data_IF_942763929417
#
_entry.id   IF_942763929417
#
_cell.length_a   1.000
_cell.length_b   1.000
_cell.length_c   1.000
_cell.angle_alpha   90.00
_cell.angle_beta   90.00
_cell.angle_gamma   90.00
#
_symmetry.space_group_name_H-M   'P 1'
#
loop_
_entity.id
_entity.type
_entity.pdbx_description
1 polymer ?
#
# COMPACT_ATOMS: atom_id res chain seq x y z
N UNK A 1 -28.15 -38.44 9.15
CA UNK A 1 -27.04 -38.21 8.72
C UNK A 1 -26.49 -37.76 8.16
N UNK A 2 -26.57 -35.75 8.77
CA UNK A 2 -25.95 -34.84 8.49
C UNK A 2 -25.04 -33.99 7.80
N UNK A 3 -24.89 -33.65 6.50
CA UNK A 3 -23.30 -33.56 6.11
C UNK A 3 -23.20 -32.66 6.40
N UNK A 4 -21.58 -33.04 6.49
CA UNK A 4 -20.50 -32.06 7.81
C UNK A 4 -19.87 -31.13 6.45
N UNK A 5 -20.81 -30.58 6.25
CA UNK A 5 -20.37 -29.37 5.27
C UNK A 5 -20.99 -28.61 5.33
N UNK A 6 -21.43 -28.07 6.74
CA UNK A 6 -21.91 -26.12 7.19
C UNK A 6 -20.58 -25.79 6.40
N UNK A 7 -21.12 -25.11 5.65
CA UNK A 7 -20.46 -23.53 4.64
C UNK A 7 -19.56 -23.19 5.73
N UNK A 8 -18.96 -23.32 6.32
CA UNK A 8 -17.40 -22.19 6.80
C UNK A 8 -16.84 -21.71 5.69
N UNK A 9 -17.28 -20.33 5.13
CA UNK A 9 -16.20 -19.89 4.44
C UNK A 9 -14.92 -19.38 4.95
N UNK A 10 -13.84 -20.02 4.57
CA UNK A 10 -12.69 -20.11 4.87
C UNK A 10 -12.01 -18.99 4.10
N UNK A 11 -11.41 -17.94 4.77
CA UNK A 11 -10.98 -16.97 4.22
C UNK A 11 -8.88 -16.61 4.50
N UNK A 12 -8.79 -16.34 3.63
CA UNK A 12 -7.25 -16.30 4.32
C UNK A 12 -7.59 -14.53 4.14
N UNK A 13 -6.24 -13.83 5.49
CA UNK A 13 -6.08 -12.76 5.53
C UNK A 13 -4.45 -12.59 4.72
N UNK A 14 -4.76 -11.41 3.86
CA UNK A 14 -3.14 -10.92 3.51
C UNK A 14 -2.93 -9.77 3.90
N UNK A 15 -1.98 -9.56 4.69
CA UNK A 15 -1.36 -8.29 5.20
C UNK A 15 -0.05 -7.90 4.72
N UNK A 16 -0.18 -6.52 4.05
CA UNK A 16 0.80 -6.29 2.98
C UNK A 16 1.32 -5.38 3.62
N UNK A 17 2.77 -5.14 4.17
CA UNK A 17 3.03 -4.20 5.23
C UNK A 17 3.45 -2.65 4.47
N UNK A 18 3.53 -2.99 3.00
CA UNK A 18 4.01 -1.79 2.50
C UNK A 18 2.52 -0.56 2.44
N UNK A 19 1.15 -1.17 2.72
CA UNK A 19 0.49 -0.44 3.25
C UNK A 19 0.46 0.85 4.28
N UNK A 20 1.19 0.53 5.43
CA UNK A 20 1.67 1.15 6.25
C UNK A 20 2.40 2.50 5.81
N UNK A 21 3.09 2.57 4.53
CA UNK A 21 3.72 3.36 4.32
C UNK A 21 3.17 4.22 3.11
N UNK A 22 1.94 3.28 2.51
CA UNK A 22 1.48 4.10 1.40
C UNK A 22 -0.03 4.57 1.44
N UNK A 23 -0.69 4.63 2.43
CA UNK A 23 -1.78 4.96 2.70
C UNK A 23 -2.21 6.49 2.95
N UNK A 24 -0.85 6.98 3.90
CA UNK A 24 -1.12 8.34 3.91
C UNK A 24 -1.20 8.64 2.58
N UNK A 25 -0.69 8.47 1.58
CA UNK A 25 -0.38 8.63 -0.34
C UNK A 25 -1.88 8.97 -0.57
N UNK A 26 -2.29 7.48 -0.52
CA UNK A 26 -3.55 7.29 -1.30
C UNK A 26 -4.79 7.67 -0.19
N UNK A 27 -4.46 8.44 0.82
CA UNK A 27 -5.57 8.85 1.67
C UNK A 27 -5.64 10.63 1.12
N UNK A 28 -4.18 10.89 0.86
CA UNK A 28 -4.33 12.50 -0.23
C UNK A 28 -4.38 12.68 -1.51
N UNK A 29 -4.20 11.40 -2.29
CA UNK A 29 -5.11 11.04 -3.53
C UNK A 29 -6.49 11.46 -3.85
N UNK A 30 -6.67 10.65 -2.87
CA UNK A 30 -8.33 10.64 -2.82
C UNK A 30 -9.25 11.82 -2.30
N UNK A 31 -8.56 12.12 -1.51
CA UNK A 31 -8.59 13.83 -1.54
C UNK A 31 -8.47 15.25 -2.69
N UNK A 32 -7.89 14.76 -3.64
CA UNK A 32 -7.38 15.42 -4.07
C UNK A 32 -8.50 15.11 -5.45
N UNK A 33 -8.82 13.93 -5.79
CA UNK A 33 -9.54 13.64 -6.89
C UNK A 33 -11.13 13.94 -6.43
N UNK A 34 -11.75 14.07 -5.02
CA UNK A 34 -12.94 14.69 -4.39
C UNK A 34 -12.88 16.17 -4.95
N UNK A 35 -11.56 16.86 -4.20
CA UNK A 35 -11.50 18.26 -4.66
C UNK A 35 -11.82 18.73 -6.17
N UNK A 36 -11.44 17.68 -6.57
CA UNK A 36 -11.03 18.12 -8.67
C UNK A 36 -12.49 17.88 -9.04
N UNK A 37 -13.49 16.57 -8.78
CA UNK A 37 -14.64 16.45 -8.67
C UNK A 37 -15.86 17.93 -8.78
N UNK A 38 -15.14 18.58 -7.03
CA UNK A 38 -15.74 19.91 -6.91
C UNK A 38 -15.53 20.91 -7.26
N UNK A 39 -14.59 21.26 -7.90
CA UNK A 39 -14.29 22.49 -8.36
C UNK A 39 -13.23 23.62 -7.37
N UNK A 40 -13.11 23.21 -6.40
CA UNK A 40 -12.51 24.11 -5.24
C UNK A 40 -11.09 24.08 -4.91
N UNK A 41 -11.12 25.08 -5.68
CA UNK A 41 -9.22 25.23 -5.98
C UNK A 41 -8.10 25.58 -4.54
N UNK A 42 -9.05 26.72 -3.80
CA UNK A 42 -8.08 26.50 -2.28
C UNK A 42 -7.85 25.70 -1.84
N UNK A 43 -8.44 24.23 -1.88
CA UNK A 43 -8.26 22.75 -1.26
C UNK A 43 -6.98 21.84 -1.99
N UNK A 44 -6.68 22.09 -3.44
CA UNK A 44 -5.84 21.60 -4.19
C UNK A 44 -4.41 22.25 -3.68
N UNK A 45 -4.14 23.38 -3.68
CA UNK A 45 -3.08 23.90 -2.95
C UNK A 45 -2.78 23.69 -1.55
N UNK A 46 -3.46 23.39 -1.22
CA UNK A 46 -2.93 22.22 0.40
C UNK A 46 -2.58 21.35 0.21
N UNK A 47 -3.49 20.54 -0.19
CA UNK A 47 -3.39 19.02 -0.91
C UNK A 47 -2.10 18.53 -1.45
N UNK A 48 -2.04 19.67 -2.44
CA UNK A 48 -0.50 19.83 -3.31
C UNK A 48 0.70 19.62 -1.82
N UNK A 49 0.92 20.31 -1.66
CA UNK A 49 1.88 20.96 -0.30
C UNK A 49 1.86 19.72 0.37
N UNK A 50 0.56 19.33 1.28
CA UNK A 50 0.74 17.73 1.40
C UNK A 50 1.21 16.35 0.95
N UNK A 51 1.37 16.50 0.04
CA UNK A 51 1.48 15.62 -1.28
C UNK A 51 3.23 15.79 -1.58
N UNK A 52 3.94 16.98 -1.46
CA UNK A 52 5.18 17.09 -1.68
C UNK A 52 6.27 16.39 -1.12
N UNK A 53 6.07 16.04 0.27
CA UNK A 53 7.05 15.40 0.96
C UNK A 53 7.18 13.95 0.35
N UNK A 54 5.93 13.04 -0.07
CA UNK A 54 5.88 11.98 -0.60
C UNK A 54 6.80 11.54 -1.52
N UNK A 55 7.42 12.57 -2.67
CA UNK A 55 7.80 12.67 -3.40
C UNK A 55 9.14 12.75 -3.41
N UNK A 56 10.32 12.85 -4.53
CA UNK A 56 11.71 13.10 -4.10
C UNK A 56 11.85 14.38 -4.73
N UNK A 57 12.96 15.01 -4.40
CA UNK A 57 13.00 16.32 -4.49
C UNK A 57 13.50 16.60 -6.03
N UNK A 58 13.93 15.85 -6.61
CA UNK A 58 14.26 15.44 -8.20
C UNK A 58 13.75 15.73 -9.34
N UNK A 59 12.40 14.96 -8.70
CA UNK A 59 10.65 14.76 -9.81
C UNK A 59 10.40 15.72 -10.16
N UNK A 60 10.42 17.15 -9.44
CA UNK A 60 9.84 18.29 -9.63
C UNK A 60 8.08 18.37 -9.31
N UNK A 61 7.96 17.10 -8.43
CA UNK A 61 6.73 17.26 -8.17
C UNK A 61 5.39 17.84 -8.08
N UNK A 62 5.78 19.39 -7.29
CA UNK A 62 4.88 20.70 -7.39
C UNK A 62 4.65 21.03 -8.82
N UNK A 63 5.16 21.15 -10.02
CA UNK A 63 5.29 21.72 -11.27
C UNK A 63 4.10 20.37 -12.30
N UNK A 64 4.68 18.96 -11.97
CA UNK A 64 3.74 18.17 -12.61
C UNK A 64 2.56 18.06 -11.96
N UNK A 65 2.19 17.78 -10.62
CA UNK A 65 0.71 17.81 -9.61
C UNK A 65 -0.26 19.25 -10.54
N UNK A 66 0.65 20.57 -10.52
CA UNK A 66 0.05 21.67 -11.08
C UNK A 66 0.00 21.00 -12.65
N UNK A 67 0.90 20.83 -13.34
CA UNK A 67 0.11 20.77 -14.96
C UNK A 67 -0.91 19.84 -15.13
N UNK A 68 -0.67 18.84 -14.01
CA UNK A 68 -1.98 17.79 -14.03
C UNK A 68 -3.36 18.43 -13.72
N UNK A 69 -3.56 19.19 -12.37
CA UNK A 69 -4.72 19.41 -11.99
C UNK A 69 -5.01 20.89 -13.07
N UNK A 70 -3.95 21.64 -14.01
CA UNK A 70 -4.39 22.04 -15.13
C UNK A 70 -5.10 21.42 -16.43
N UNK A 71 -4.94 20.39 -16.83
CA UNK A 71 -5.06 19.34 -17.44
C UNK A 71 -6.37 18.68 -17.11
N UNK A 72 -6.60 18.56 -15.82
CA UNK A 72 -8.33 18.00 -15.58
C UNK A 72 -9.14 19.30 -15.80
N UNK A 73 -8.51 20.13 -15.65
CA UNK A 73 -9.78 21.47 -15.28
C UNK A 73 -10.12 21.96 -16.89
N UNK A 74 -9.20 21.52 -17.75
CA UNK A 74 -9.66 21.65 -19.25
C UNK A 74 -10.35 20.38 -19.60
N UNK A 75 -10.69 19.42 -18.84
CA UNK A 75 -11.92 18.55 -19.32
C UNK A 75 -13.06 18.42 -18.37
N UNK A 76 -13.11 19.44 -17.48
CA UNK A 76 -14.43 18.89 -16.43
C UNK A 76 -15.81 19.50 -17.05
N UNK A 77 -16.06 19.83 -17.90
CA UNK A 77 -17.33 19.35 -18.76
C UNK A 77 -17.17 18.10 -19.21
N UNK A 78 -16.18 17.11 -19.52
CA UNK A 78 -16.26 15.74 -19.73
C UNK A 78 -15.55 15.13 -18.97
N UNK A 79 -16.76 14.77 -17.88
CA UNK A 79 -16.20 13.46 -17.35
C UNK A 79 -15.54 12.17 -17.53
N UNK A 80 -15.91 11.60 -18.78
CA UNK A 80 -15.17 10.35 -19.25
C UNK A 80 -13.44 10.77 -19.48
N UNK A 81 -13.47 11.71 -20.22
CA UNK A 81 -12.03 11.79 -20.47
C UNK A 81 -11.23 11.88 -19.11
N UNK A 82 -12.01 13.56 -17.98
CA UNK A 82 -11.08 13.17 -17.22
C UNK A 82 -11.18 12.30 -15.74
N UNK A 83 -11.90 11.47 -16.12
CA UNK A 83 -11.92 10.14 -15.00
C UNK A 83 -10.50 9.04 -16.30
N UNK A 84 -10.86 8.91 -17.30
CA UNK A 84 -9.11 8.92 -17.38
C UNK A 84 -8.36 8.94 -17.77
N UNK A 85 -7.76 10.68 -17.31
CA UNK A 85 -6.35 11.27 -16.86
C UNK A 85 -6.77 10.92 -15.32
N UNK A 86 -7.22 10.69 -14.81
CA UNK A 86 -7.53 10.24 -13.15
C UNK A 86 -6.64 9.23 -12.92
N UNK A 87 -7.64 8.06 -13.83
CA UNK A 87 -6.72 6.99 -14.31
C UNK A 87 -5.52 6.35 -14.53
N UNK A 88 -5.15 7.79 -15.76
CA UNK A 88 -3.47 7.41 -16.40
C UNK A 88 -2.69 8.22 -15.00
N UNK A 89 -3.35 8.62 -13.59
CA UNK A 89 -2.37 8.61 -12.56
C UNK A 89 -1.44 9.73 -12.43
N UNK A 90 -1.47 10.62 -11.01
CA UNK A 90 -0.66 11.21 -11.03
C UNK A 90 0.50 10.39 -9.96
N UNK A 91 0.37 9.65 -10.60
CA UNK A 91 1.72 8.71 -9.97
C UNK A 91 3.54 9.07 -10.59
N UNK A 92 4.01 10.03 -10.10
CA UNK A 92 5.00 10.80 -10.42
C UNK A 92 6.09 9.78 -10.28
N UNK A 93 6.35 9.30 -9.29
CA UNK A 93 7.57 8.29 -8.81
C UNK A 93 6.65 7.24 -8.11
N UNK A 94 7.46 6.56 -7.25
CA UNK A 94 7.02 5.68 -5.94
C UNK A 94 6.78 6.84 -4.72
N UNK A 95 5.90 6.73 -4.02
CA UNK A 95 5.72 7.52 -2.63
C UNK A 95 6.79 7.11 -1.57
N UNK A 96 7.74 7.29 -1.32
CA UNK A 96 8.88 7.66 0.23
C UNK A 96 8.50 7.85 0.98
N UNK A 97 7.44 7.06 1.42
CA UNK A 97 6.83 7.91 3.20
C UNK A 97 7.52 7.21 4.07
N UNK A 98 8.23 7.78 4.87
CA UNK A 98 8.27 6.99 6.01
C UNK A 98 7.41 7.48 7.36
N UNK A 99 6.39 6.10 7.70
CA UNK A 99 5.69 6.66 8.70
C UNK A 99 6.43 6.96 10.26
N UNK A 100 5.48 7.94 10.82
CA UNK A 100 6.26 7.78 12.59
C UNK A 100 5.59 6.85 12.86
N UNK A 101 6.32 6.57 14.33
CA UNK A 101 5.96 5.35 15.13
C UNK A 101 4.11 5.69 15.79
N UNK A 102 3.38 6.54 15.69
CA UNK A 102 2.68 7.19 16.11
C UNK A 102 1.47 6.85 15.59
N UNK A 103 1.69 7.27 13.75
CA UNK A 103 0.93 6.58 12.36
C UNK A 103 1.22 5.43 12.51
N UNK A 104 1.92 4.57 12.63
CA UNK A 104 2.38 3.05 12.34
C UNK A 104 1.00 2.74 13.33
N UNK A 105 1.08 2.69 14.99
CA UNK A 105 0.23 2.15 15.80
C UNK A 105 -0.85 2.58 15.80
N UNK A 106 -1.28 3.89 15.20
CA UNK A 106 -3.01 4.38 14.93
C UNK A 106 -3.56 3.63 13.70
N UNK A 107 -2.75 3.10 12.49
CA UNK A 107 -2.74 2.09 11.68
C UNK A 107 -2.87 0.85 11.80
N UNK A 108 -2.29 0.16 12.81
CA UNK A 108 -2.20 -1.02 13.29
C UNK A 108 -3.81 -0.92 14.10
N UNK A 109 -4.30 -0.15 14.83
CA UNK A 109 -5.11 0.32 15.35
C UNK A 109 -6.75 0.15 14.93
N UNK A 110 -6.47 0.91 13.25
CA UNK A 110 -7.43 0.74 12.35
C UNK A 110 -7.70 -0.31 11.75
N UNK A 111 -6.61 -1.19 11.52
CA UNK A 111 -6.82 -2.75 10.94
C UNK A 111 -7.41 -3.62 12.21
N UNK A 112 -6.80 -3.52 13.40
CA UNK A 112 -7.49 -4.42 14.74
C UNK A 112 -9.21 -3.80 14.37
N UNK A 113 -9.68 -2.61 14.92
CA UNK A 113 -10.62 -2.29 14.33
C UNK A 113 -11.83 -2.76 13.36
N UNK A 114 -11.35 -2.69 12.37
CA UNK A 114 -11.24 -3.55 10.83
C UNK A 114 -12.06 -4.98 11.29
N UNK A 115 -10.99 -5.54 11.69
CA UNK A 115 -11.02 -7.11 12.06
C UNK A 115 -12.22 -7.37 12.69
N UNK A 116 -12.34 -7.02 14.09
CA UNK A 116 -13.71 -6.62 15.04
C UNK A 116 -15.08 -6.54 14.43
N UNK A 117 -15.13 -5.18 13.34
CA UNK A 117 -16.06 -5.41 13.18
C UNK A 117 -16.74 -6.20 11.90
N UNK A 118 -15.82 -6.59 10.97
CA UNK A 118 -15.69 -7.83 10.26
C UNK A 118 -15.88 -9.35 10.95
N UNK A 119 -16.25 -9.34 12.30
CA UNK A 119 -16.31 -10.63 13.17
C UNK A 119 -15.00 -11.89 13.18
N UNK A 120 -13.87 -10.97 12.52
CA UNK A 120 -12.68 -11.36 12.39
C UNK A 120 -11.79 -11.52 13.81
N UNK A 121 -12.41 -12.66 14.99
CA UNK A 121 -11.80 -12.68 16.05
C UNK A 121 -11.29 -14.24 16.58
N UNK A 122 -11.08 -14.55 17.72
CA UNK A 122 -10.90 -15.68 18.24
C UNK A 122 -12.17 -16.86 18.20
N UNK A 123 -12.74 -16.12 17.40
CA UNK A 123 -14.23 -17.34 17.60
C UNK A 123 -14.25 -17.65 16.49
N UNK A 124 -14.09 -16.45 15.13
CA UNK A 124 -14.16 -16.84 14.22
C UNK A 124 -12.22 -16.92 12.91
N UNK A 125 -11.57 -17.16 13.65
CA UNK A 125 -10.30 -16.89 12.82
C UNK A 125 -10.05 -17.47 11.60
N UNK A 126 -9.26 -16.38 10.67
CA UNK A 126 -8.66 -16.60 8.99
C UNK A 126 -7.82 -18.16 9.11
N UNK A 127 -8.54 -19.18 8.42
CA UNK A 127 -7.39 -20.42 7.97
C UNK A 127 -5.98 -19.90 7.69
N UNK A 128 -5.41 -19.35 7.53
CA UNK A 128 -4.13 -18.56 7.24
C UNK A 128 -4.29 -17.19 7.45
N UNK A 129 -3.02 -16.54 7.44
CA UNK A 129 -2.73 -15.30 7.39
C UNK A 129 -1.35 -14.81 7.03
N UNK A 130 -1.28 -14.48 5.69
CA UNK A 130 0.26 -14.15 5.25
C UNK A 130 0.63 -13.10 5.45
N UNK A 131 2.05 -12.66 5.44
CA UNK A 131 2.38 -11.10 6.23
C UNK A 131 3.23 -10.90 4.60
N UNK A 132 3.38 -10.04 3.54
CA UNK A 132 4.17 -9.96 2.94
C UNK A 132 5.19 -9.05 3.27
N UNK A 133 6.82 -9.08 3.58
CA UNK A 133 7.62 -7.94 3.32
C UNK A 133 8.01 -7.70 2.66
N UNK A 134 7.87 -6.74 2.06
CA UNK A 134 8.07 -6.15 0.58
C UNK A 134 9.31 -5.54 0.75
N UNK A 135 10.57 -6.39 0.76
CA UNK A 135 12.04 -5.51 1.39
C UNK A 135 13.02 -4.96 -0.10
N UNK A 136 12.21 -5.13 -1.09
CA UNK A 136 12.96 -5.34 -2.14
C UNK A 136 12.75 -4.42 -3.11
N UNK A 137 11.71 -3.15 -3.53
CA UNK A 137 10.93 -2.34 -3.94
C UNK A 137 10.75 -1.05 -2.83
N UNK A 138 11.49 -0.49 -2.01
CA UNK A 138 11.79 0.12 -0.77
C UNK A 138 10.55 1.12 -0.51
N UNK A 139 9.15 0.20 -0.86
CA UNK A 139 7.77 1.42 -0.39
C UNK A 139 8.10 0.66 1.08
N UNK A 140 8.16 0.18 1.87
CA UNK A 140 8.50 0.28 3.50
C UNK A 140 9.64 0.42 3.72
N UNK A 141 9.87 1.63 4.38
CA UNK A 141 11.63 1.62 4.37
C UNK A 141 12.30 0.99 5.69
N UNK A 142 13.70 -0.10 5.14
CA UNK A 142 13.74 -1.42 5.50
C UNK A 142 14.02 -1.23 7.57
N UNK A 143 14.51 -0.05 7.59
CA UNK A 143 14.50 0.23 9.03
C UNK A 143 12.87 0.35 9.95
N UNK A 144 12.04 0.09 9.10
CA UNK A 144 10.45 0.68 9.70
C UNK A 144 10.23 -1.20 9.98
N UNK A 145 10.80 -1.75 9.06
CA UNK A 145 10.06 -3.24 8.70
C UNK A 145 9.84 -4.17 10.58
N UNK A 146 10.83 -3.82 11.11
CA UNK A 146 11.26 -4.66 12.47
C UNK A 146 9.51 -4.09 13.25
N UNK A 147 9.64 -3.03 12.99
CA UNK A 147 8.71 -1.95 13.83
C UNK A 147 6.89 -2.42 13.66
N UNK A 148 7.07 -2.38 12.32
CA UNK A 148 5.74 -2.58 12.31
C UNK A 148 5.17 -4.13 11.88
N UNK A 149 6.35 -4.35 11.51
CA UNK A 149 5.58 -6.64 11.68
C UNK A 149 5.41 -6.66 13.22
N UNK A 150 6.24 -6.25 13.81
CA UNK A 150 5.93 -6.67 15.57
C UNK A 150 5.06 -6.27 16.19
N UNK A 151 4.50 -4.81 15.61
CA UNK A 151 2.79 -4.13 15.81
C UNK A 151 2.05 -5.13 15.19
N UNK A 152 2.13 -5.70 14.17
CA UNK A 152 1.16 -6.78 13.31
C UNK A 152 1.22 -7.41 14.36
N UNK A 153 1.99 -8.24 14.33
CA UNK A 153 2.09 -9.45 15.06
C UNK A 153 1.20 -9.53 16.22
N UNK A 154 1.95 -8.22 17.07
CA UNK A 154 1.24 -8.52 18.56
C UNK A 154 -0.39 -7.98 18.74
N UNK A 155 -0.85 -7.10 17.11
CA UNK A 155 -2.25 -7.31 17.10
C UNK A 155 -2.99 -8.18 16.97
N UNK A 156 -1.96 -9.27 15.80
CA UNK A 156 -2.33 -10.37 15.55
C UNK A 156 -3.13 -11.30 16.88
N UNK A 157 -1.76 -11.36 17.61
CA UNK A 157 -2.27 -12.09 18.96
C UNK A 157 -3.11 -11.43 19.73
N UNK A 158 -3.48 -10.33 20.05
CA UNK A 158 -4.40 -9.76 20.81
C UNK A 158 -5.78 -10.29 19.90
N UNK A 159 -5.91 -10.28 18.75
CA UNK A 159 -7.16 -10.42 18.09
C UNK A 159 -8.01 -12.07 18.04
N UNK A 160 -6.79 -12.74 17.71
CA UNK A 160 -6.77 -14.38 17.88
C UNK A 160 -6.06 -14.94 18.82
N UNK A 161 -5.48 -14.72 19.44
CA UNK A 161 -4.88 -15.73 20.48
C UNK A 161 -3.45 -16.03 20.25
N UNK A 162 -2.85 -16.81 20.74
CA UNK A 162 -1.48 -17.67 20.20
C UNK A 162 -1.32 -18.01 18.79
N UNK A 163 0.07 -17.49 18.54
CA UNK A 163 0.45 -17.22 16.95
C UNK A 163 0.92 -18.45 16.60
N UNK A 164 0.70 -19.50 15.55
CA UNK A 164 1.90 -20.47 14.91
C UNK A 164 2.57 -19.82 13.81
N UNK A 165 3.70 -19.13 14.01
CA UNK A 165 4.61 -18.21 12.34
C UNK A 165 5.23 -19.53 11.86
N UNK A 166 5.25 -19.30 10.84
CA UNK A 166 6.24 -20.10 9.66
C UNK A 166 7.11 -18.94 9.15
N UNK A 167 8.36 -18.62 8.64
CA UNK A 167 9.02 -17.70 8.21
C UNK A 167 9.53 -18.08 7.13
N UNK A 168 8.98 -17.42 5.95
CA UNK A 168 9.47 -18.19 4.40
C UNK A 168 10.42 -17.01 3.72
N UNK A 169 11.62 -17.51 3.98
CA UNK A 169 12.79 -16.57 2.54
C UNK A 169 12.84 -16.75 1.73
N UNK A 170 12.19 -15.64 0.51
CA UNK A 170 12.19 -16.25 -0.81
C UNK A 170 13.82 -15.98 -1.17
N UNK A 171 14.61 -17.18 -1.84
CA UNK A 171 15.81 -17.11 -2.30
C UNK A 171 15.69 -15.84 -3.53
N UNK A 172 16.82 -14.96 -3.40
CA UNK A 172 17.13 -14.17 -4.66
C UNK A 172 17.19 -15.41 -5.77
N UNK A 173 16.59 -14.74 -6.98
CA UNK A 173 16.92 -15.47 -7.96
C UNK A 173 18.31 -14.53 -8.59
N UNK A 174 19.35 -15.25 -8.04
CA UNK A 174 20.50 -14.57 -8.36
C UNK A 174 20.49 -14.09 -10.29
N UNK A 175 20.02 -13.09 -10.41
CA UNK A 175 20.23 -12.32 -11.72
C UNK A 175 21.21 -11.79 -12.64
N UNK A 176 22.13 -12.86 -12.58
CA UNK A 176 23.23 -13.25 -13.33
C UNK A 176 22.51 -14.69 -14.06
N UNK A 177 21.36 -14.70 -15.10
CA UNK A 177 20.97 -15.71 -15.71
C UNK A 177 22.44 -16.61 -16.45
N UNK A 178 22.09 -17.94 -15.77
CA UNK A 178 22.82 -18.80 -16.85
C UNK A 178 23.26 -18.75 -17.92
N UNK A 179 21.85 -18.05 -18.60
CA UNK A 179 21.96 -17.76 -19.89
C UNK A 179 22.83 -17.04 -20.74
N UNK A 180 23.41 -15.91 -19.75
CA UNK A 180 23.86 -14.23 -20.08
C UNK A 180 25.46 -14.88 -19.81
N UNK A 181 25.91 -15.74 -18.98
CA UNK A 181 27.42 -16.60 -18.60
C UNK A 181 27.39 -17.38 -19.77
N UNK A 182 26.32 -18.35 -20.12
CA UNK A 182 26.86 -18.98 -21.38
C UNK A 182 26.72 -18.11 -23.04
N UNK A 183 26.47 -17.02 -23.26
CA UNK A 183 26.40 -16.67 -23.81
C UNK A 183 27.72 -15.39 -24.31
N UNK A 184 28.55 -14.77 -22.95
CA UNK A 184 29.56 -14.52 -23.16
C UNK A 184 30.75 -15.66 -22.95
N UNK A 185 30.59 -16.62 -22.72
CA UNK A 185 31.55 -17.81 -23.06
C UNK A 185 31.37 -18.47 -24.68
N UNK A 186 30.88 -18.08 -25.31
CA UNK A 186 30.39 -18.06 -26.86
C UNK A 186 31.45 -17.19 -27.33
N UNK A 187 31.35 -16.21 -26.70
CA UNK A 187 31.44 -14.83 -27.69
C UNK A 187 32.83 -14.91 -27.47
N UNK A 188 34.01 -15.55 -26.55
CA UNK A 188 35.64 -14.91 -26.54
C UNK A 188 36.32 -15.64 -27.50
#
# INVERSE_FOLDING_TARGET
MENARQQTKAFILDVDLDYFSTIAFLALLTRLQTATVSSVEPQHEEIVRELLPFYPEDVGAERLLGEFLVLLAQYQDDKATQSEIWTAGPFLDLPHHESSPEEIQRMVNELEQFLHANALDAANPPALVTIAKSTGDEFLPPHQLDIVLSSVLQMLERVFGELSMRIVEYESIDDEGEAVRAARAVLG
#
